data_IF_465513312763
#
_entry.id   IF_465513312763
#
_cell.length_a   1.000
_cell.length_b   1.000
_cell.length_c   1.000
_cell.angle_alpha   90.00
_cell.angle_beta   90.00
_cell.angle_gamma   90.00
#
_symmetry.space_group_name_H-M   'P 1'
#
loop_
_entity.id
_entity.type
_entity.pdbx_description
1 polymer ?
#
# COMPACT_ATOMS: atom_id res chain seq x y z
N UNK A 1 -7.32 12.11 -24.89
CA UNK A 1 -6.32 11.69 -24.86
C UNK A 1 -6.15 10.33 -24.00
N UNK A 2 -5.43 9.01 -23.98
CA UNK A 2 -6.19 8.18 -23.53
C UNK A 2 -5.21 8.30 -21.90
N UNK A 3 -5.27 7.75 -21.15
CA UNK A 3 -4.68 7.84 -19.80
C UNK A 3 -3.10 7.01 -19.88
N UNK A 4 -2.51 7.42 -19.48
CA UNK A 4 -0.97 7.02 -19.56
C UNK A 4 -1.04 5.69 -18.10
N UNK A 5 -0.56 4.46 -17.83
CA UNK A 5 -0.82 3.72 -16.75
C UNK A 5 0.46 3.94 -16.17
N UNK A 6 0.45 5.23 -15.59
CA UNK A 6 1.57 5.74 -14.42
C UNK A 6 0.97 6.50 -13.09
N UNK A 7 1.63 6.23 -12.10
CA UNK A 7 1.00 7.64 -10.68
C UNK A 7 2.48 8.06 -10.68
N UNK A 8 2.26 9.03 -11.00
CA UNK A 8 3.05 10.27 -10.77
C UNK A 8 3.32 11.05 -9.36
N UNK A 9 4.53 11.30 -8.67
CA UNK A 9 4.87 12.00 -7.39
C UNK A 9 4.33 13.37 -7.99
N UNK A 10 4.88 14.57 -6.49
CA UNK A 10 5.15 15.95 -6.86
C UNK A 10 6.50 16.28 -6.08
N UNK A 11 6.61 17.56 -6.84
CA UNK A 11 8.23 18.27 -6.19
C UNK A 11 7.51 18.68 -4.67
N UNK A 12 6.28 19.47 -4.62
CA UNK A 12 6.34 20.26 -3.15
C UNK A 12 4.51 20.34 -3.02
N UNK A 13 4.43 21.09 -2.08
CA UNK A 13 3.14 21.46 -1.35
C UNK A 13 1.93 21.72 -2.58
N UNK A 14 2.52 22.30 -3.05
CA UNK A 14 1.94 22.91 -4.60
C UNK A 14 2.22 22.74 -6.07
N UNK A 15 1.43 22.94 -6.93
CA UNK A 15 1.94 22.41 -8.24
C UNK A 15 2.63 23.71 -8.81
N UNK A 16 3.90 23.28 -9.40
CA UNK A 16 4.96 24.20 -10.04
C UNK A 16 3.52 24.30 -11.53
N UNK A 17 3.77 25.26 -12.48
CA UNK A 17 4.04 25.64 -13.58
C UNK A 17 4.58 24.66 -14.72
N UNK A 18 5.63 24.13 -14.33
CA UNK A 18 6.17 23.12 -14.98
C UNK A 18 5.46 22.08 -14.61
N UNK A 19 5.50 21.56 -13.48
CA UNK A 19 3.90 20.10 -13.15
C UNK A 19 2.87 20.05 -13.51
N UNK A 20 2.25 21.34 -13.69
CA UNK A 20 0.63 21.54 -14.29
C UNK A 20 1.02 21.47 -16.27
N UNK A 21 1.84 21.82 -16.68
CA UNK A 21 2.37 21.46 -18.11
C UNK A 21 2.56 20.00 -18.44
N UNK A 22 3.26 19.59 -17.63
CA UNK A 22 3.74 18.24 -17.76
C UNK A 22 2.65 17.02 -17.41
N UNK A 23 1.58 17.35 -16.08
CA UNK A 23 0.96 16.40 -16.03
C UNK A 23 -0.87 16.45 -16.60
N UNK A 24 -0.26 17.58 -17.92
CA UNK A 24 -1.64 17.95 -18.62
C UNK A 24 -1.28 17.33 -19.89
N UNK A 25 -0.08 16.95 -20.21
CA UNK A 25 0.59 16.79 -21.72
C UNK A 25 0.63 15.07 -21.37
N UNK A 26 1.16 14.83 -19.83
CA UNK A 26 1.16 12.73 -19.91
C UNK A 26 -0.29 12.61 -19.52
N UNK A 27 -1.32 13.06 -19.04
CA UNK A 27 -2.20 12.83 -18.58
C UNK A 27 -2.25 11.31 -17.38
N UNK A 28 -1.49 11.15 -16.09
CA UNK A 28 -1.28 9.58 -15.90
C UNK A 28 -2.37 9.62 -15.29
N UNK A 29 -2.58 8.45 -15.01
CA UNK A 29 -3.53 7.43 -14.58
C UNK A 29 -4.36 8.06 -13.06
N UNK A 30 -2.96 7.87 -12.02
CA UNK A 30 -3.07 8.91 -10.86
C UNK A 30 -1.83 9.64 -10.14
N UNK A 31 -2.12 10.17 -8.68
CA UNK A 31 -1.17 10.75 -8.51
C UNK A 31 -0.59 10.13 -6.82
N UNK A 32 0.59 10.24 -6.64
CA UNK A 32 0.84 9.61 -5.03
C UNK A 32 1.77 10.77 -4.34
N UNK A 33 0.95 11.10 -2.90
CA UNK A 33 1.37 12.09 -2.24
C UNK A 33 2.51 11.24 -1.03
N UNK A 34 3.34 12.15 -0.79
CA UNK A 34 4.46 12.25 -0.21
C UNK A 34 4.39 12.99 1.64
N UNK A 35 4.99 13.14 2.38
CA UNK A 35 5.34 13.99 3.37
C UNK A 35 5.53 15.64 2.92
N UNK A 36 6.48 15.45 2.01
CA UNK A 36 6.81 16.67 1.21
C UNK A 36 5.55 17.40 0.40
N UNK A 37 4.24 16.83 0.21
CA UNK A 37 3.59 17.31 -0.08
C UNK A 37 2.04 17.35 0.75
N UNK A 38 2.67 17.61 1.84
CA UNK A 38 1.33 17.92 3.40
C UNK A 38 2.29 18.73 4.06
N UNK A 39 0.87 20.11 4.50
CA UNK A 39 0.98 20.83 5.37
C UNK A 39 0.29 20.56 6.71
N UNK A 40 -1.30 20.83 6.19
CA UNK A 40 -2.24 21.16 6.56
C UNK A 40 -3.83 20.83 5.40
N UNK A 41 -4.62 20.29 6.26
CA UNK A 41 -6.08 20.05 5.30
C UNK A 41 -6.25 20.83 4.35
N UNK A 42 -6.37 22.40 4.43
CA UNK A 42 -6.88 23.26 3.81
C UNK A 42 -5.97 23.18 2.63
N UNK A 43 -4.08 23.29 2.50
CA UNK A 43 -3.43 23.09 1.85
C UNK A 43 -3.54 21.71 0.62
N UNK A 44 -3.89 20.60 1.94
CA UNK A 44 -3.86 19.09 1.01
C UNK A 44 -4.82 19.18 -0.11
N UNK A 45 -6.43 19.52 0.60
CA UNK A 45 -7.55 19.59 -0.69
C UNK A 45 -7.06 20.41 -1.52
N UNK A 46 -6.06 21.80 -1.43
CA UNK A 46 -6.06 22.20 -2.77
C UNK A 46 -5.62 21.77 -3.63
N UNK A 47 -4.33 20.91 -3.17
CA UNK A 47 -3.15 20.28 -3.92
C UNK A 47 -4.07 19.66 -4.84
N UNK A 48 -4.84 18.37 -3.92
CA UNK A 48 -5.84 17.08 -4.93
C UNK A 48 -6.84 17.92 -5.57
N UNK A 49 -7.69 19.28 -5.36
CA UNK A 49 -8.31 19.59 -6.44
C UNK A 49 -7.80 20.25 -7.51
N UNK A 50 -6.38 20.49 -7.33
CA UNK A 50 -5.31 21.35 -8.40
C UNK A 50 -5.06 20.39 -9.52
N UNK A 51 -4.82 18.84 -9.13
CA UNK A 51 -4.51 18.03 -9.45
C UNK A 51 -5.55 17.27 -10.72
N UNK A 52 -6.61 17.15 -9.76
CA UNK A 52 -8.06 16.51 -10.83
C UNK A 52 -8.78 17.77 -12.15
N UNK A 53 -8.43 19.25 -11.52
CA UNK A 53 -8.62 20.10 -12.66
C UNK A 53 -7.37 20.25 -13.57
N UNK A 54 -6.49 19.75 -13.47
CA UNK A 54 -4.70 20.13 -14.14
C UNK A 54 -4.68 18.84 -15.49
N UNK A 55 -5.35 17.83 -15.01
CA UNK A 55 -5.91 16.08 -15.94
C UNK A 55 -7.31 16.50 -16.34
N UNK A 56 -8.08 16.96 -15.75
CA UNK A 56 -9.60 17.60 -16.50
C UNK A 56 -10.47 16.29 -16.10
N UNK A 57 -10.44 15.34 -15.17
CA UNK A 57 -10.82 14.28 -14.96
C UNK A 57 -10.71 13.80 -12.97
N UNK A 58 -11.68 13.03 -12.23
CA UNK A 58 -11.47 12.34 -11.22
C UNK A 58 -10.67 11.57 -10.97
N UNK A 59 -9.11 11.39 -11.12
CA UNK A 59 -8.21 10.48 -10.81
C UNK A 59 -7.79 10.30 -9.37
N UNK A 60 -7.39 8.81 -9.77
CA UNK A 60 -7.09 8.71 -7.87
C UNK A 60 -5.95 9.48 -7.34
N UNK A 61 -6.12 9.93 -6.08
CA UNK A 61 -4.63 10.19 -5.47
C UNK A 61 -4.96 9.21 -4.20
N UNK A 62 -3.62 8.92 -3.80
CA UNK A 62 -2.57 8.29 -3.17
C UNK A 62 -2.11 8.44 -2.07
N UNK A 63 -1.93 7.79 -0.74
CA UNK A 63 -0.71 7.79 0.32
C UNK A 63 -0.48 6.68 1.06
N UNK A 64 0.74 6.84 1.51
CA UNK A 64 0.79 5.87 2.54
C UNK A 64 0.38 6.33 3.95
N UNK A 65 -0.52 5.85 4.51
CA UNK A 65 -1.25 6.05 5.68
C UNK A 65 -1.61 4.48 6.51
N UNK A 66 -0.84 4.28 6.89
CA UNK A 66 -0.73 2.47 7.95
C UNK A 66 -0.63 2.72 8.80
N UNK A 67 -0.74 3.99 9.59
CA UNK A 67 -0.54 4.05 11.20
C UNK A 67 0.68 3.94 11.56
N UNK A 68 1.37 3.91 13.01
CA UNK A 68 2.03 4.29 13.25
C UNK A 68 3.34 4.87 12.67
N UNK A 69 4.55 4.52 12.27
CA UNK A 69 5.70 5.15 11.52
C UNK A 69 5.47 5.43 10.40
N UNK A 70 5.00 4.60 9.61
CA UNK A 70 4.27 5.24 8.15
C UNK A 70 2.86 5.26 8.20
N UNK A 71 2.97 6.96 8.55
CA UNK A 71 1.68 7.79 7.91
C UNK A 71 2.12 9.47 8.09
N UNK A 72 1.69 9.56 6.79
CA UNK A 72 1.60 11.06 6.03
C UNK A 72 0.85 12.11 6.36
N UNK A 73 -0.05 12.14 6.83
CA UNK A 73 -1.26 12.72 7.63
C UNK A 73 -1.33 12.56 9.08
N UNK A 74 -0.35 13.50 9.77
CA UNK A 74 -0.35 14.07 10.89
C UNK A 74 -0.32 14.65 12.02
N UNK A 75 -0.27 14.42 13.29
CA UNK A 75 -0.39 15.55 14.23
C UNK A 75 0.70 16.82 13.55
N UNK A 76 0.00 18.04 14.42
CA UNK A 76 -1.64 18.08 14.86
C UNK A 76 -2.14 18.16 14.24
N UNK A 77 -2.50 18.15 13.19
CA UNK A 77 -3.97 17.93 11.79
C UNK A 77 -4.38 16.71 11.92
N UNK A 78 -3.83 15.64 12.00
CA UNK A 78 -4.70 14.58 12.14
C UNK A 78 -4.49 13.71 12.95
N UNK A 79 -5.03 12.56 13.41
CA UNK A 79 -5.05 11.71 14.72
C UNK A 79 -3.58 10.94 14.40
N UNK A 80 -3.13 10.36 15.15
CA UNK A 80 -2.06 9.49 15.55
C UNK A 80 -2.61 8.14 15.65
N UNK A 81 -2.38 7.00 14.21
CA UNK A 81 -3.00 6.02 14.32
C UNK A 81 -2.10 5.06 14.63
N UNK A 82 -2.63 3.44 15.35
CA UNK A 82 -1.87 2.22 16.12
C UNK A 82 -0.99 2.01 14.45
N UNK A 83 0.35 1.20 14.68
CA UNK A 83 0.65 0.39 13.76
C UNK A 83 -0.24 -0.77 13.65
N UNK A 84 0.24 -1.93 12.55
CA UNK A 84 -0.05 -3.09 12.39
C UNK A 84 0.62 -4.26 13.58
N UNK A 85 1.26 -3.55 14.29
CA UNK A 85 1.51 -4.51 15.84
C UNK A 85 1.02 -4.31 16.91
N UNK A 86 -0.01 -3.41 17.45
CA UNK A 86 -1.37 -3.15 18.11
C UNK A 86 -2.62 -4.19 17.35
N UNK A 87 -2.68 -4.12 15.72
CA UNK A 87 -3.77 -5.33 16.19
C UNK A 87 -3.40 -6.15 15.93
N UNK A 88 -2.46 -6.60 15.84
CA UNK A 88 -1.49 -8.07 15.92
C UNK A 88 -1.43 -8.47 18.19
N UNK A 89 -1.54 -7.70 19.09
CA UNK A 89 -1.59 -7.80 20.16
C UNK A 89 -3.06 -7.97 20.47
N UNK A 90 -3.87 -7.06 19.87
CA UNK A 90 -5.18 -7.64 19.97
C UNK A 90 -5.89 -8.36 19.55
N UNK A 91 -5.76 -9.30 18.50
CA UNK A 91 -6.11 -10.33 18.07
C UNK A 91 -5.40 -11.53 18.88
N UNK A 92 -4.13 -11.70 18.97
CA UNK A 92 -3.44 -12.53 20.40
C UNK A 92 -4.64 -12.77 21.60
N UNK A 93 -4.73 -11.40 21.95
CA UNK A 93 -5.81 -11.37 23.01
C UNK A 93 -7.15 -11.68 22.57
N UNK A 94 -8.15 -11.49 21.46
CA UNK A 94 -8.97 -11.99 21.28
C UNK A 94 -8.95 -11.72 19.62
N UNK A 95 -9.21 -12.32 18.71
CA UNK A 95 -9.60 -12.38 17.20
C UNK A 95 -10.44 -11.41 17.00
N UNK A 96 -11.46 -11.22 17.57
CA UNK A 96 -12.78 -10.30 16.96
C UNK A 96 -12.30 -8.77 17.25
N UNK A 97 -11.57 -8.94 18.69
CA UNK A 97 -11.23 -7.46 18.98
C UNK A 97 -9.97 -7.05 18.13
N UNK A 98 -9.52 -7.35 18.08
CA UNK A 98 -7.98 -7.07 16.73
C UNK A 98 -8.56 -6.64 15.08
N UNK A 99 -9.70 -7.67 14.91
CA UNK A 99 -10.22 -7.44 13.28
C UNK A 99 -11.29 -6.48 13.88
N UNK A 100 -11.91 -5.84 14.79
CA UNK A 100 -13.04 -5.29 14.82
C UNK A 100 -12.42 -3.68 15.40
N UNK A 101 -11.38 -3.54 15.70
CA UNK A 101 -10.52 -2.02 16.36
C UNK A 101 -9.18 -2.24 14.75
N UNK A 102 -8.97 -2.82 14.05
CA UNK A 102 -8.30 -2.59 12.65
C UNK A 102 -9.29 -2.20 12.21
N UNK A 103 -10.87 -2.65 11.31
CA UNK A 103 -11.53 -2.15 10.41
C UNK A 103 -12.04 -0.52 10.93
N UNK A 104 -12.29 -0.33 12.55
CA UNK A 104 -12.43 1.33 13.09
C UNK A 104 -11.49 1.51 12.95
N UNK A 105 -10.24 1.77 12.77
CA UNK A 105 -9.09 2.61 12.83
C UNK A 105 -9.15 2.86 11.12
N UNK A 106 -9.04 1.82 10.54
CA UNK A 106 -8.80 2.11 8.94
C UNK A 106 -10.30 2.89 8.35
N UNK A 107 -11.40 2.75 9.11
CA UNK A 107 -13.04 3.72 8.59
C UNK A 107 -12.34 4.95 9.10
N UNK A 108 -11.56 5.10 10.10
CA UNK A 108 -11.81 6.96 10.39
C UNK A 108 -10.92 7.13 9.72
N UNK A 109 -9.65 6.32 9.28
CA UNK A 109 -8.42 7.12 8.38
C UNK A 109 -9.25 7.50 6.96
N UNK A 110 -9.98 6.16 6.64
CA UNK A 110 -10.61 6.88 5.10
C UNK A 110 -11.03 7.94 5.63
N UNK A 111 -11.91 8.28 6.40
CA UNK A 111 -12.43 9.37 6.68
C UNK A 111 -11.82 11.09 6.65
N UNK A 112 -10.80 10.75 7.01
CA UNK A 112 -9.48 12.05 7.09
C UNK A 112 -9.08 11.75 5.96
N UNK A 113 -8.66 10.77 4.96
CA UNK A 113 -8.12 10.79 3.48
C UNK A 113 -9.24 11.48 2.94
N UNK A 114 -10.78 11.18 2.64
CA UNK A 114 -11.45 11.75 2.00
C UNK A 114 -11.92 13.10 1.95
N UNK A 115 -11.76 13.68 3.71
CA UNK A 115 -12.12 14.83 3.52
C UNK A 115 -10.67 15.86 2.91
N UNK A 116 -9.68 15.17 2.89
CA UNK A 116 -8.79 16.36 2.28
C UNK A 116 -8.71 15.79 0.22
N UNK A 117 -9.69 15.22 -0.06
CA UNK A 117 -9.92 14.68 -1.61
C UNK A 117 -8.75 13.20 -1.85
N UNK A 118 -8.07 12.75 -0.94
CA UNK A 118 -7.20 11.34 -1.21
C UNK A 118 -8.04 10.04 -1.57
N UNK A 119 -8.09 9.27 -2.48
CA UNK A 119 -9.00 8.51 -2.82
C UNK A 119 -8.67 7.25 -2.30
N UNK A 120 -7.11 6.96 -2.46
CA UNK A 120 -6.52 5.07 -2.47
C UNK A 120 -5.54 5.93 -1.13
N UNK A 121 -5.17 4.09 -0.53
CA UNK A 121 -4.76 4.58 0.42
C UNK A 121 -3.35 3.28 -0.12
N UNK A 122 -1.95 3.02 0.13
CA UNK A 122 -1.07 1.98 0.08
C UNK A 122 -1.21 1.14 1.30
N UNK A 123 -2.27 0.44 2.35
CA UNK A 123 -2.61 -0.54 3.02
C UNK A 123 -3.65 -1.17 2.48
N UNK A 124 -3.72 -2.78 2.72
CA UNK A 124 -2.86 -2.91 4.24
C UNK A 124 -1.49 -3.77 3.55
N UNK A 125 -0.93 -3.90 4.54
CA UNK A 125 0.41 -4.59 4.48
C UNK A 125 0.24 -6.15 4.87
N UNK A 126 0.45 -7.10 3.87
CA UNK A 126 0.45 -8.46 4.01
C UNK A 126 1.88 -9.00 4.56
N UNK A 127 3.06 -8.21 4.29
CA UNK A 127 4.19 -9.21 4.03
C UNK A 127 4.61 -10.14 6.06
N UNK A 128 4.63 -10.87 5.72
CA UNK A 128 5.04 -11.66 7.59
C UNK A 128 6.88 -11.96 7.68
N UNK A 129 6.96 -11.28 8.66
CA UNK A 129 8.10 -10.64 8.97
C UNK A 129 8.56 -11.95 9.21
N UNK A 130 10.27 -12.25 9.25
CA UNK A 130 11.14 -13.41 9.85
C UNK A 130 12.03 -13.01 10.52
N UNK A 131 12.49 -13.89 11.28
CA UNK A 131 13.55 -13.66 12.57
C UNK A 131 14.68 -13.28 11.40
N UNK A 132 15.25 -12.68 11.84
CA UNK A 132 17.01 -12.28 10.87
C UNK A 132 16.67 -11.60 9.67
N UNK A 133 15.23 -10.42 9.59
CA UNK A 133 15.11 -9.91 8.18
C UNK A 133 15.34 -8.72 8.70
N UNK A 134 15.03 -7.58 7.47
CA UNK A 134 15.44 -6.14 7.87
C UNK A 134 14.39 -5.63 8.39
N UNK A 135 14.44 -4.66 9.51
CA UNK A 135 13.34 -4.01 10.34
C UNK A 135 12.33 -3.42 9.57
N UNK A 136 12.57 -3.12 7.95
CA UNK A 136 11.73 -2.23 7.44
C UNK A 136 9.96 -2.65 7.59
N UNK A 137 9.59 -3.96 7.33
CA UNK A 137 8.50 -4.42 7.76
C UNK A 137 8.14 -4.59 9.19
N UNK A 138 8.67 -4.94 10.25
CA UNK A 138 8.74 -5.12 11.42
C UNK A 138 6.92 -4.67 12.21
N UNK A 139 7.07 -3.27 13.26
CA UNK A 139 5.45 -3.05 13.47
C UNK A 139 4.91 -2.43 12.61
N UNK A 140 4.78 -2.59 11.38
CA UNK A 140 3.84 -2.70 10.32
C UNK A 140 3.25 -3.97 9.75
N UNK A 141 3.64 -4.49 10.23
CA UNK A 141 2.97 -6.37 10.17
C UNK A 141 1.68 -6.51 11.04
N UNK A 142 0.31 -7.01 10.60
CA UNK A 142 -0.33 -7.55 11.40
C UNK A 142 -0.36 -8.90 12.10
N UNK A 143 0.61 -9.33 12.37
CA UNK A 143 1.57 -10.76 12.34
C UNK A 143 2.60 -11.44 11.57
N UNK A 144 2.55 -13.01 12.19
CA UNK A 144 3.69 -14.05 11.82
C UNK A 144 3.13 -14.52 11.13
N UNK A 145 1.73 -14.81 11.24
CA UNK A 145 1.04 -16.26 10.70
C UNK A 145 0.25 -15.56 9.62
N UNK A 146 0.16 -16.36 8.55
CA UNK A 146 -0.73 -16.15 7.58
C UNK A 146 -2.71 -15.52 7.79
N UNK A 147 -2.76 -16.81 8.80
CA UNK A 147 -4.38 -16.55 9.09
C UNK A 147 -4.70 -15.36 9.67
N UNK A 148 -4.00 -14.83 10.80
CA UNK A 148 -4.14 -13.59 11.47
C UNK A 148 -3.91 -12.58 10.39
N UNK A 149 -2.91 -12.39 9.60
CA UNK A 149 -2.29 -11.14 8.75
C UNK A 149 -3.66 -11.25 7.26
N UNK A 150 -4.64 -11.99 6.92
CA UNK A 150 -5.90 -12.75 6.44
C UNK A 150 -6.51 -11.54 6.87
N UNK A 151 -6.53 -12.16 8.19
CA UNK A 151 -8.13 -11.79 8.51
C UNK A 151 -8.43 -10.09 9.06
N UNK A 152 -7.58 -10.00 9.66
CA UNK A 152 -6.71 -8.19 10.14
C UNK A 152 -6.71 -7.41 8.68
N UNK A 153 -6.41 -7.97 7.36
CA UNK A 153 -6.04 -7.07 6.12
C UNK A 153 -7.79 -7.01 5.50
N UNK A 154 -8.40 -8.15 5.70
CA UNK A 154 -9.94 -8.25 5.01
C UNK A 154 -10.65 -7.06 5.84
N UNK A 155 -10.59 -6.72 7.51
CA UNK A 155 -10.88 -5.70 8.21
C UNK A 155 -10.23 -4.26 7.57
N UNK A 156 -9.34 -4.21 7.17
CA UNK A 156 -8.98 -2.85 7.02
C UNK A 156 -9.27 -3.07 5.16
N UNK A 157 -9.36 -3.55 4.80
CA UNK A 157 -10.01 -3.20 3.42
C UNK A 157 -11.45 -3.29 3.50
N UNK A 158 -12.09 -3.65 4.18
CA UNK A 158 -13.18 -3.21 4.87
C UNK A 158 -13.86 -1.89 5.11
N UNK A 159 -12.59 -1.48 6.39
CA UNK A 159 -12.90 -0.18 6.67
C UNK A 159 -11.92 0.75 5.44
N UNK A 160 -11.66 0.57 4.82
CA UNK A 160 -11.29 1.61 3.60
C UNK A 160 -12.19 1.88 2.51
N UNK A 161 -12.71 0.86 2.41
CA UNK A 161 -13.33 0.84 1.32
C UNK A 161 -15.13 1.35 1.93
N UNK A 162 -15.32 0.96 2.88
CA UNK A 162 -16.89 1.65 3.50
C UNK A 162 -16.55 2.68 3.82
N UNK A 163 -15.12 3.27 3.41
CA UNK A 163 -15.45 5.01 3.60
C UNK A 163 -14.50 5.60 2.65
N UNK A 164 -14.96 4.62 1.40
CA UNK A 164 -14.77 5.22 0.11
C UNK A 164 -13.37 5.14 -0.24
N UNK A 165 -12.49 4.84 0.27
CA UNK A 165 -10.83 4.93 -0.07
C UNK A 165 -10.77 3.31 -0.85
N UNK A 166 -9.85 3.25 -2.04
CA UNK A 166 -9.42 2.10 -2.41
C UNK A 166 -8.28 1.60 -1.94
N UNK A 167 -8.08 0.21 -1.44
CA UNK A 167 -6.91 -0.10 -0.70
C UNK A 167 -6.03 -0.64 -1.74
N UNK A 168 -4.13 -0.93 -1.18
CA UNK A 168 -3.55 -1.22 -2.45
C UNK A 168 -2.57 -2.12 -1.36
N UNK A 169 -2.82 -3.97 -1.42
CA UNK A 169 -2.17 -4.48 -0.99
C UNK A 169 -0.78 -4.48 -1.23
N UNK A 170 0.09 -4.99 -0.30
CA UNK A 170 1.39 -4.96 -0.54
C UNK A 170 2.67 -5.55 0.39
N UNK A 171 3.53 -5.67 0.03
CA UNK A 171 4.41 -5.76 -1.03
C UNK A 171 4.29 -6.88 -1.54
N UNK A 172 3.63 -7.20 -2.76
CA UNK A 172 3.62 -8.93 -3.56
C UNK A 172 4.91 -9.09 -4.02
N UNK A 173 4.84 -10.24 -4.04
CA UNK A 173 4.55 -11.51 -3.48
C UNK A 173 5.08 -11.53 -1.90
N UNK A 174 5.31 -10.48 -1.16
CA UNK A 174 5.85 -10.63 0.12
C UNK A 174 7.47 -10.15 0.42
N UNK A 175 7.43 -9.10 1.26
CA UNK A 175 8.50 -8.44 1.42
C UNK A 175 9.24 -8.85 2.77
N UNK A 176 8.61 -9.84 3.43
CA UNK A 176 8.93 -10.02 4.90
C UNK A 176 10.42 -10.64 5.18
N UNK A 177 10.76 -11.32 4.20
CA UNK A 177 12.04 -12.00 3.94
C UNK A 177 13.44 -11.32 3.68
N UNK A 178 13.28 -9.90 3.62
CA UNK A 178 14.40 -9.15 2.84
C UNK A 178 15.21 -8.81 3.85
N UNK A 179 16.81 -9.10 3.67
CA UNK A 179 17.73 -8.60 4.72
C UNK A 179 18.06 -7.34 4.52
N UNK A 180 17.62 -6.58 3.51
CA UNK A 180 18.28 -5.32 3.36
C UNK A 180 16.95 -4.06 2.84
N UNK A 181 17.08 -3.05 3.91
CA UNK A 181 15.93 -2.06 3.04
C UNK A 181 15.85 -2.12 1.47
N UNK A 182 14.91 -2.05 0.15
CA UNK A 182 14.51 -1.66 -0.84
C UNK A 182 15.34 -0.61 -1.15
N UNK A 183 14.93 0.70 -0.31
CA UNK A 183 15.38 2.01 -0.06
C UNK A 183 16.78 2.14 -0.25
N UNK A 184 17.27 1.00 0.25
CA UNK A 184 19.03 1.60 0.41
C UNK A 184 20.12 0.25 -0.79
N UNK A 185 19.19 -0.16 -0.50
CA UNK A 185 20.33 -1.69 -1.29
C UNK A 185 18.61 -2.52 -2.39
N UNK A 186 18.83 -3.53 -3.07
CA UNK A 186 18.14 -4.06 -3.75
C UNK A 186 18.39 -5.47 -3.18
N UNK A 187 16.84 -5.57 -2.74
CA UNK A 187 16.74 -7.08 -1.11
C UNK A 187 17.05 -8.11 -2.86
N UNK A 188 17.73 -9.37 -1.95
CA UNK A 188 17.73 -10.38 -2.74
C UNK A 188 16.65 -11.48 -1.49
N UNK A 189 15.70 -12.34 -2.11
CA UNK A 189 14.82 -13.41 -1.39
C UNK A 189 15.44 -14.95 -2.10
N UNK A 190 16.41 -15.56 -1.24
CA UNK A 190 17.56 -16.92 -1.27
C UNK A 190 16.37 -17.90 -0.69
N UNK A 191 15.55 -18.09 -1.30
CA UNK A 191 14.23 -19.07 -0.66
C UNK A 191 13.60 -20.15 -1.94
N UNK A 192 13.27 -21.21 -1.90
CA UNK A 192 12.79 -22.07 -2.76
C UNK A 192 11.34 -21.63 -3.32
N UNK A 193 10.72 -21.52 -4.13
CA UNK A 193 9.20 -21.29 -4.78
C UNK A 193 8.77 -22.14 -3.73
N UNK A 194 8.65 -23.33 -3.09
CA UNK A 194 7.66 -24.56 -2.53
C UNK A 194 7.72 -24.26 -0.89
N UNK A 195 8.96 -22.93 -0.50
CA UNK A 195 8.42 -22.43 0.56
C UNK A 195 7.92 -21.19 0.31
N UNK A 196 7.94 -20.10 -0.47
CA UNK A 196 7.24 -19.07 -0.62
C UNK A 196 5.78 -19.37 -0.82
N UNK A 197 5.50 -20.45 -1.28
CA UNK A 197 4.15 -20.72 -2.25
C UNK A 197 3.42 -21.28 -0.29
N UNK A 198 4.04 -21.89 0.08
CA UNK A 198 3.35 -22.32 1.54
C UNK A 198 3.59 -21.38 2.99
N UNK A 199 3.97 -19.98 2.57
CA UNK A 199 3.73 -18.93 3.05
C UNK A 199 3.60 -17.91 3.03
N UNK A 200 4.70 -17.42 2.43
CA UNK A 200 4.54 -15.46 2.11
C UNK A 200 3.34 -15.13 0.76
N UNK A 201 3.63 -16.55 0.10
CA UNK A 201 2.26 -16.16 -1.14
C UNK A 201 1.00 -16.38 -0.52
N UNK A 202 0.48 -16.87 0.67
CA UNK A 202 -0.81 -17.21 0.96
C UNK A 202 -1.62 -16.15 1.68
N UNK A 203 -1.25 -15.21 2.14
CA UNK A 203 -2.02 -14.03 2.44
C UNK A 203 -2.30 -12.84 0.99
N UNK A 204 -1.49 -12.85 0.19
CA UNK A 204 -1.69 -12.29 -1.38
C UNK A 204 -2.60 -12.98 -1.84
N UNK A 205 -2.69 -14.64 -1.89
CA UNK A 205 -3.82 -15.45 -2.80
C UNK A 205 -5.18 -14.75 -2.22
N UNK A 206 -4.86 -15.05 -0.79
CA UNK A 206 -6.18 -15.32 0.19
C UNK A 206 -6.90 -13.49 -0.03
N UNK A 207 -6.10 -12.60 -0.21
CA UNK A 207 -7.00 -11.25 -0.74
C UNK A 207 -6.64 -10.98 -2.05
N UNK A 208 -6.84 -11.91 -3.18
CA UNK A 208 -6.34 -12.04 -4.73
C UNK A 208 -7.43 -10.71 -5.02
N UNK A 209 -8.80 -10.66 -4.70
CA UNK A 209 -9.68 -9.82 -4.69
C UNK A 209 -9.90 -8.53 -4.78
N UNK A 210 -8.60 -8.10 -3.96
CA UNK A 210 -8.36 -6.80 -3.88
C UNK A 210 -8.25 -5.92 -5.12
N UNK A 211 -8.87 -4.54 -4.90
CA UNK A 211 -8.78 -3.84 -6.14
C UNK A 211 -7.60 -3.60 -6.88
N UNK A 212 -6.36 -3.11 -6.01
CA UNK A 212 -5.14 -3.11 -6.34
C UNK A 212 -3.52 -3.33 -5.48
N UNK A 213 -2.59 -3.64 -5.89
CA UNK A 213 -1.99 -4.44 -5.28
C UNK A 213 -0.32 -3.89 -5.97
N UNK A 214 0.52 -3.69 -4.57
CA UNK A 214 1.41 -3.19 -5.41
C UNK A 214 2.78 -4.08 -4.77
N UNK A 215 4.10 -4.03 -5.97
CA UNK A 215 5.16 -5.08 -6.26
C UNK A 215 6.21 -4.78 -4.97
N UNK A 216 6.69 -5.55 -4.35
CA UNK A 216 7.68 -5.52 -4.06
C UNK A 216 9.50 -5.45 -4.78
N UNK A 217 9.88 -4.23 -4.18
CA UNK A 217 11.11 -3.94 -5.39
C UNK A 217 12.07 -4.78 -4.78
N UNK A 218 12.41 -6.36 -5.31
CA UNK A 218 13.03 -7.32 -4.59
C UNK A 218 13.27 -8.49 -6.08
N UNK A 219 14.34 -9.37 -5.22
CA UNK A 219 14.54 -10.13 -6.66
C UNK A 219 14.49 -11.58 -6.06
N UNK A 220 13.43 -12.60 -6.24
CA UNK A 220 13.53 -13.99 -5.64
C UNK A 220 14.16 -14.56 -6.57
N UNK A 221 15.37 -15.15 -6.28
CA UNK A 221 15.98 -15.93 -7.23
C UNK A 221 15.54 -17.26 -7.29
N UNK A 222 14.42 -17.64 -6.96
CA UNK A 222 13.70 -18.85 -7.17
C UNK A 222 12.91 -18.77 -8.52
N UNK A 223 12.54 -17.45 -8.86
CA UNK A 223 11.73 -17.01 -10.25
C UNK A 223 12.29 -16.32 -11.12
N UNK A 224 13.31 -15.27 -10.40
CA UNK A 224 14.10 -14.26 -11.60
C UNK A 224 15.42 -13.35 -11.06
N UNK A 225 16.07 -13.27 -11.46
CA UNK A 225 18.00 -12.59 -11.78
C UNK A 225 17.52 -11.09 -11.25
N UNK A 226 16.16 -10.36 -11.77
CA UNK A 226 15.66 -9.14 -12.02
C UNK A 226 14.78 -8.96 -11.03
N UNK A 227 14.72 -7.42 -10.29
CA UNK A 227 13.29 -7.11 -9.54
C UNK A 227 12.34 -7.42 -9.55
N UNK A 228 11.31 -7.86 -9.32
CA UNK A 228 9.77 -8.23 -9.73
C UNK A 228 9.63 -6.96 -10.54
N UNK A 229 9.13 -5.97 -9.51
CA UNK A 229 9.01 -4.50 -10.57
C UNK A 229 8.92 -4.34 -11.98
N UNK A 230 10.39 -4.84 -12.62
CA UNK A 230 10.94 -5.22 -13.49
C UNK A 230 11.05 -6.13 -14.23
N UNK A 231 10.24 -7.23 -14.49
CA UNK A 231 10.26 -8.77 -14.56
C UNK A 231 9.31 -9.02 -15.17
N UNK A 232 8.68 -8.95 -16.29
CA UNK A 232 7.86 -9.33 -17.06
C UNK A 232 7.54 -10.78 -16.91
N UNK A 233 8.24 -11.77 -16.62
CA UNK A 233 8.09 -13.12 -16.35
C UNK A 233 7.39 -13.14 -14.89
N UNK A 234 7.97 -12.33 -14.00
CA UNK A 234 7.76 -12.27 -12.42
C UNK A 234 6.21 -11.69 -12.61
N UNK A 235 5.85 -10.54 -13.24
CA UNK A 235 4.33 -9.36 -12.83
C UNK A 235 3.35 -10.93 -13.90
N UNK A 236 3.74 -11.42 -14.84
CA UNK A 236 3.26 -12.41 -15.86
C UNK A 236 2.43 -12.85 -14.61
N UNK A 237 3.54 -13.87 -14.05
CA UNK A 237 3.60 -14.92 -13.08
C UNK A 237 2.38 -14.34 -11.81
N UNK A 238 2.58 -13.63 -11.72
CA UNK A 238 1.65 -13.18 -10.67
C UNK A 238 0.32 -13.01 -10.29
N UNK A 239 0.18 -12.20 -12.13
CA UNK A 239 -1.39 -11.68 -12.52
C UNK A 239 -2.07 -12.95 -13.32
N UNK A 240 -1.37 -13.98 -13.64
CA UNK A 240 -2.02 -15.18 -13.89
C UNK A 240 -2.16 -16.40 -13.23
N UNK A 241 -1.70 -16.45 -12.20
CA UNK A 241 -1.92 -17.65 -11.11
C UNK A 241 -2.43 -17.11 -9.99
N UNK A 242 -3.41 -15.74 -9.61
CA UNK A 242 -4.46 -15.25 -9.24
C UNK A 242 -5.43 -16.12 -9.89
N UNK A 243 -6.38 -16.25 -9.34
CA UNK A 243 -7.64 -16.68 -9.87
C UNK A 243 -8.10 -15.74 -10.46
N UNK A 244 -8.66 -15.33 -11.38
CA UNK A 244 -9.57 -14.15 -12.26
C UNK A 244 -10.76 -13.94 -11.86
N UNK A 245 -11.57 -13.33 -11.63
CA UNK A 245 -12.89 -13.81 -11.11
C UNK A 245 -13.86 -13.42 -12.46
N UNK A 246 -13.00 -14.29 -13.69
CA UNK A 246 -13.90 -14.34 -14.84
C UNK A 246 -13.52 -15.64 -15.42
N UNK A 247 -13.31 -16.64 -14.37
CA UNK A 247 -13.29 -18.03 -14.87
C UNK A 247 -14.45 -18.89 -14.20
#
# INVERSE_FOLDING_TARGET
MSELAVILGLSGPKLTVSERAFFRDANPWGFILFSRNIENPEQVKRLTDSLRETVGRNCLIFVDQEGGRVQRLRQPHWRRYPSGAIFQDLYAQSEAMGIRAAYLSYRLIADDLRAVGITANCAPVLDLPRKNADPIISDRAFGTQSVQVIDIAHAVMAGLMNGGVAPVIKHIPGHGRAKVDSHKALPKISVTRQTLERTDFIPFRALSDAPMAMTAHAVYECNSRTAITLSKKSLTCLLYTSPSPRD
#
